data_IF_591338239162
#
_entry.id   IF_591338239162
#
_cell.length_a   1.000
_cell.length_b   1.000
_cell.length_c   1.000
_cell.angle_alpha   90.00
_cell.angle_beta   90.00
_cell.angle_gamma   90.00
#
_symmetry.space_group_name_H-M   'P 1'
#
loop_
_entity.id
_entity.type
_entity.pdbx_description
1 polymer ?
#
# COMPACT_ATOMS: atom_id res chain seq x y z
N UNK A 1 2.35 -2.91 -13.26
CA UNK A 1 0.50 -2.54 -13.43
C UNK A 1 0.63 -1.75 -15.35
N UNK A 2 0.13 -2.50 -16.21
CA UNK A 2 0.20 -1.47 -17.60
C UNK A 2 -0.28 -0.93 -17.42
N UNK A 3 -0.13 0.50 -17.78
CA UNK A 3 -1.29 1.84 -17.80
C UNK A 3 -1.32 1.78 -19.29
N UNK A 4 -2.97 1.89 -19.73
CA UNK A 4 -3.30 2.01 -21.27
C UNK A 4 -3.43 3.72 -21.73
N UNK A 5 -2.52 3.63 -22.98
CA UNK A 5 -1.80 4.95 -23.66
C UNK A 5 -2.91 5.10 -24.84
N UNK A 6 -3.38 6.04 -24.50
CA UNK A 6 -3.69 6.65 -26.08
C UNK A 6 -3.27 6.78 -27.34
N UNK A 7 -2.04 6.91 -27.26
CA UNK A 7 -1.23 7.09 -28.40
C UNK A 7 0.04 6.43 -29.04
N UNK A 8 0.08 5.12 -28.07
CA UNK A 8 1.33 4.34 -28.34
C UNK A 8 0.81 2.85 -28.40
N UNK A 9 0.78 1.77 -29.27
CA UNK A 9 0.69 0.61 -29.60
C UNK A 9 1.72 -0.09 -27.99
N UNK A 10 2.87 0.01 -27.50
CA UNK A 10 3.39 0.11 -26.04
C UNK A 10 2.72 0.01 -25.11
N UNK A 11 3.33 -1.32 -24.11
CA UNK A 11 2.33 -0.88 -23.10
C UNK A 11 3.52 -0.09 -22.11
N UNK A 12 3.08 0.65 -21.43
CA UNK A 12 3.63 1.36 -20.09
C UNK A 12 2.85 0.83 -19.03
N UNK A 13 4.17 1.41 -18.05
CA UNK A 13 4.48 0.43 -16.95
C UNK A 13 4.43 1.76 -15.87
N UNK A 14 3.88 1.86 -14.62
CA UNK A 14 4.09 2.77 -13.61
C UNK A 14 5.11 1.54 -12.40
N UNK A 15 6.66 2.11 -12.38
CA UNK A 15 7.34 2.19 -11.30
C UNK A 15 7.52 2.30 -10.15
N UNK A 16 7.30 1.24 -9.28
CA UNK A 16 7.64 2.04 -7.37
C UNK A 16 8.42 1.39 -6.98
N UNK A 17 9.79 1.86 -7.11
CA UNK A 17 11.05 1.01 -6.68
C UNK A 17 11.27 1.82 -4.96
N UNK A 18 10.94 1.06 -3.90
CA UNK A 18 10.91 1.34 -2.52
C UNK A 18 12.84 1.08 -2.45
N UNK A 19 13.71 1.78 -1.66
CA UNK A 19 15.10 2.09 -1.34
C UNK A 19 15.76 3.03 -0.37
N UNK A 20 16.70 2.41 0.10
CA UNK A 20 16.92 3.21 1.05
C UNK A 20 17.35 4.82 0.89
N UNK A 21 17.48 5.74 1.51
CA UNK A 21 18.13 7.15 0.96
C UNK A 21 19.41 7.29 -0.03
N UNK A 22 20.34 6.54 0.11
CA UNK A 22 21.31 6.73 -0.18
C UNK A 22 21.35 5.82 -1.54
N UNK A 23 20.42 4.98 -2.04
CA UNK A 23 20.38 4.39 -3.25
C UNK A 23 19.17 5.28 -3.36
N UNK A 24 18.34 5.90 -3.23
CA UNK A 24 17.61 6.59 -3.86
C UNK A 24 18.23 7.86 -4.70
N UNK A 25 19.17 8.07 -3.67
CA UNK A 25 20.25 9.53 -4.21
C UNK A 25 20.42 9.25 -5.28
N UNK A 26 21.20 7.93 -5.24
CA UNK A 26 21.88 7.59 -6.48
C UNK A 26 21.23 7.63 -7.58
N UNK A 27 20.35 6.05 -7.68
CA UNK A 27 19.40 5.73 -8.50
C UNK A 27 18.48 7.51 -9.39
N UNK A 28 17.97 8.45 -8.57
CA UNK A 28 17.89 9.97 -9.05
C UNK A 28 18.88 10.54 -9.84
N UNK A 29 20.21 10.18 -9.24
CA UNK A 29 21.26 10.93 -9.94
C UNK A 29 22.14 10.21 -11.68
N UNK A 30 21.57 9.41 -11.96
CA UNK A 30 21.68 8.03 -12.76
C UNK A 30 21.05 8.60 -14.08
N UNK A 31 21.99 8.82 -15.44
CA UNK A 31 21.16 8.89 -16.91
C UNK A 31 19.96 7.65 -16.74
N UNK A 32 19.22 8.09 -17.97
CA UNK A 32 18.26 7.83 -18.45
C UNK A 32 18.57 6.20 -18.80
N UNK A 33 19.27 5.64 -19.59
CA UNK A 33 19.79 4.92 -19.81
C UNK A 33 20.32 4.05 -19.09
N UNK A 34 21.72 4.34 -17.77
CA UNK A 34 22.36 3.86 -17.13
C UNK A 34 20.97 3.32 -16.08
N UNK A 35 19.81 4.06 -15.63
CA UNK A 35 18.95 3.75 -14.58
C UNK A 35 17.78 2.82 -15.56
N UNK A 36 17.91 2.61 -16.73
CA UNK A 36 16.57 1.81 -17.28
C UNK A 36 17.28 0.48 -17.49
N UNK A 37 19.25 0.42 -17.66
CA UNK A 37 19.68 -0.70 -17.35
C UNK A 37 19.64 -1.68 -15.90
N UNK A 38 20.18 -0.51 -15.13
CA UNK A 38 19.76 -1.26 -13.52
C UNK A 38 18.47 -1.65 -13.31
N UNK A 39 17.06 -0.69 -14.04
CA UNK A 39 16.02 -1.24 -13.44
C UNK A 39 15.50 -2.95 -14.24
N UNK A 40 16.42 -2.76 -15.49
CA UNK A 40 16.04 -4.05 -16.53
C UNK A 40 16.73 -5.46 -15.67
N UNK A 41 17.98 -5.42 -15.40
CA UNK A 41 18.27 -5.97 -14.65
C UNK A 41 17.69 -6.51 -13.31
N UNK A 42 17.09 -5.84 -12.53
CA UNK A 42 16.16 -5.86 -11.13
C UNK A 42 14.85 -6.97 -11.22
N UNK A 43 14.29 -6.02 -12.13
CA UNK A 43 12.94 -6.84 -12.47
C UNK A 43 13.12 -8.25 -13.00
N UNK A 44 14.09 -8.09 -14.27
CA UNK A 44 14.20 -9.36 -14.90
C UNK A 44 13.15 -8.87 -16.74
N UNK A 45 13.27 -9.99 -17.39
CA UNK A 45 12.59 -9.70 -18.41
C UNK A 45 11.18 -10.27 -18.72
N UNK A 46 10.30 -10.06 -17.52
CA UNK A 46 9.20 -10.25 -17.25
C UNK A 46 7.98 -9.46 -17.86
N UNK A 47 8.27 -7.92 -17.98
CA UNK A 47 7.54 -6.89 -18.58
C UNK A 47 8.27 -6.45 -20.08
N UNK A 48 9.01 -7.84 -20.55
CA UNK A 48 9.93 -7.48 -21.96
C UNK A 48 10.66 -6.43 -21.63
N UNK A 49 11.36 -5.71 -23.02
CA UNK A 49 12.51 -5.10 -23.12
C UNK A 49 12.07 -3.01 -22.80
N UNK A 50 12.24 -2.96 -21.95
CA UNK A 50 12.86 -1.31 -21.43
C UNK A 50 13.02 -0.38 -22.30
N UNK A 51 12.11 0.22 -23.38
CA UNK A 51 13.28 0.94 -24.01
C UNK A 51 13.00 2.33 -23.78
N UNK A 52 11.98 3.10 -23.17
CA UNK A 52 12.16 4.42 -22.75
C UNK A 52 11.44 4.43 -21.41
N UNK A 53 12.14 5.44 -20.66
CA UNK A 53 11.25 5.70 -19.17
C UNK A 53 10.71 7.04 -19.24
N UNK A 54 9.89 7.65 -18.34
CA UNK A 54 9.23 8.71 -17.96
C UNK A 54 9.93 9.62 -17.01
N UNK A 55 9.70 10.78 -16.09
CA UNK A 55 9.95 11.21 -15.31
C UNK A 55 10.35 10.77 -13.97
N UNK A 56 11.06 10.70 -13.18
CA UNK A 56 11.19 10.07 -12.27
C UNK A 56 11.31 11.09 -11.19
N UNK A 57 10.69 10.54 -9.72
CA UNK A 57 10.86 11.40 -8.62
C UNK A 57 11.45 10.80 -7.23
N UNK A 58 11.28 10.78 -6.36
CA UNK A 58 11.86 10.67 -4.76
C UNK A 58 11.34 11.08 -4.01
N UNK A 59 10.08 10.32 -2.83
CA UNK A 59 9.47 11.11 -1.58
C UNK A 59 10.16 10.14 -0.56
N UNK A 60 10.78 10.32 0.91
CA UNK A 60 10.55 10.08 1.91
C UNK A 60 9.17 8.80 2.03
N UNK A 61 9.24 8.00 2.47
CA UNK A 61 8.41 6.85 2.81
C UNK A 61 8.28 7.25 4.43
N UNK A 62 7.63 7.38 5.39
CA UNK A 62 7.35 7.27 6.60
C UNK A 62 5.79 6.87 6.63
N UNK A 63 5.27 6.01 8.20
CA UNK A 63 4.30 5.50 8.56
C UNK A 63 4.21 6.52 9.57
N UNK A 64 2.95 7.04 9.04
CA UNK A 64 2.34 8.48 10.59
C UNK A 64 0.59 7.62 10.38
N UNK A 65 0.63 7.86 11.54
CA UNK A 65 -0.63 7.43 12.09
C UNK A 65 -1.37 8.52 13.33
N UNK A 66 -2.25 9.15 13.34
CA UNK A 66 -2.94 10.11 13.51
C UNK A 66 -3.33 9.31 15.14
N UNK A 67 -3.22 10.20 16.60
CA UNK A 67 -3.39 9.67 17.58
C UNK A 67 -4.92 9.56 17.71
N UNK A 68 -5.51 10.04 16.98
CA UNK A 68 -7.59 10.29 17.43
C UNK A 68 -7.93 10.30 15.91
N UNK A 69 -9.08 9.87 15.49
CA UNK A 69 -9.45 9.55 14.09
C UNK A 69 -10.63 10.54 14.35
N UNK A 70 -11.39 10.81 15.50
CA UNK A 70 -12.40 11.73 15.76
C UNK A 70 -12.42 12.65 17.03
N UNK A 71 -13.04 13.74 16.42
CA UNK A 71 -13.62 14.68 17.02
C UNK A 71 -15.13 14.83 17.12
N UNK A 72 -16.07 15.58 17.71
CA UNK A 72 -17.00 16.03 17.63
C UNK A 72 -17.57 16.42 16.25
N UNK A 73 -18.14 15.70 15.33
CA UNK A 73 -18.74 16.27 14.76
C UNK A 73 -17.42 16.34 13.16
N UNK A 74 -16.37 15.26 13.36
CA UNK A 74 -15.44 15.55 12.93
C UNK A 74 -14.51 14.01 12.70
N UNK A 75 -14.23 13.64 11.61
CA UNK A 75 -13.57 12.01 11.13
C UNK A 75 -12.28 12.70 10.14
N UNK A 76 -11.12 12.10 10.32
CA UNK A 76 -10.07 11.68 9.70
C UNK A 76 -9.97 10.81 8.76
N UNK A 77 -9.86 10.75 7.45
CA UNK A 77 -9.97 9.67 6.62
C UNK A 77 -8.87 9.73 5.60
N UNK A 78 -8.48 8.77 5.34
CA UNK A 78 -7.59 8.41 4.17
C UNK A 78 -5.85 8.85 4.66
N UNK A 79 -4.94 9.18 4.25
CA UNK A 79 -4.17 9.86 4.33
C UNK A 79 -3.76 11.35 5.72
N UNK A 80 -4.79 11.63 6.03
CA UNK A 80 -5.14 12.41 6.81
C UNK A 80 -5.05 11.57 8.52
N UNK A 81 -5.74 10.21 8.19
CA UNK A 81 -5.69 9.23 9.52
C UNK A 81 -4.44 8.74 9.70
N UNK A 82 -3.99 8.08 8.54
CA UNK A 82 -3.01 6.95 8.52
C UNK A 82 -2.11 7.14 6.94
N UNK A 83 -1.10 7.32 6.98
CA UNK A 83 0.17 7.13 6.15
C UNK A 83 0.66 5.66 6.21
N UNK A 84 0.64 4.40 5.62
CA UNK A 84 1.10 3.53 5.58
C UNK A 84 2.09 2.84 4.11
N UNK A 85 3.21 1.87 4.86
CA UNK A 85 4.28 2.05 3.85
C UNK A 85 3.28 1.13 2.27
N UNK A 86 3.82 1.66 1.44
CA UNK A 86 3.36 1.45 0.09
C UNK A 86 3.79 0.06 -0.67
N UNK A 87 4.21 -0.74 0.47
CA UNK A 87 3.93 -2.21 -0.04
C UNK A 87 2.31 -3.12 0.26
N UNK A 88 2.38 -4.08 -0.78
CA UNK A 88 1.50 -4.15 -1.39
C UNK A 88 -0.10 -3.20 -1.55
N UNK A 89 0.16 -1.85 -1.41
CA UNK A 89 -0.75 -0.86 -2.02
C UNK A 89 -1.83 -0.82 -0.96
N UNK A 90 -1.93 -0.91 0.21
CA UNK A 90 -2.98 -1.22 1.23
C UNK A 90 -3.34 -0.07 1.75
N UNK A 91 -2.55 1.23 1.89
CA UNK A 91 -3.17 2.79 2.01
C UNK A 91 -4.12 3.27 1.39
N UNK A 92 -4.60 2.81 0.19
CA UNK A 92 -5.75 3.23 -0.69
C UNK A 92 -6.68 1.83 -0.02
N UNK A 93 -7.01 0.61 0.00
CA UNK A 93 -7.90 0.04 0.64
C UNK A 93 -8.08 0.12 1.81
N UNK A 94 -7.37 0.49 2.41
CA UNK A 94 -7.66 1.09 4.43
C UNK A 94 -8.78 1.99 4.41
N UNK A 95 -7.60 2.93 3.44
CA UNK A 95 -8.77 4.51 3.16
C UNK A 95 -10.32 3.99 2.41
N UNK A 96 -10.67 2.65 1.70
CA UNK A 96 -11.89 3.05 1.28
C UNK A 96 -12.63 1.61 2.07
N UNK A 97 -12.16 1.04 3.67
CA UNK A 97 -13.00 0.62 4.43
C UNK A 97 -13.36 1.40 5.23
N UNK A 98 -12.31 2.48 5.70
CA UNK A 98 -13.23 3.10 6.63
C UNK A 98 -14.11 4.25 6.33
N UNK A 99 -14.47 4.47 4.89
CA UNK A 99 -15.18 5.53 3.79
C UNK A 99 -16.35 4.31 4.40
N UNK A 100 -16.39 3.12 3.79
CA UNK A 100 -17.68 2.19 4.03
C UNK A 100 -17.92 2.56 5.50
N UNK A 101 -17.13 2.07 6.98
CA UNK A 101 -17.73 2.14 8.23
C UNK A 101 -18.39 3.67 8.08
N UNK A 102 -17.49 4.64 7.63
CA UNK A 102 -18.63 5.76 7.94
C UNK A 102 -19.96 6.01 7.03
N UNK A 103 -19.64 5.27 6.09
CA UNK A 103 -21.55 5.17 5.26
C UNK A 103 -21.76 4.79 6.20
N UNK A 104 -21.71 3.39 6.59
CA UNK A 104 -23.00 2.84 7.41
C UNK A 104 -23.60 3.12 9.04
N UNK A 105 -22.17 4.02 9.63
CA UNK A 105 -22.69 4.68 10.40
C UNK A 105 -23.43 5.69 10.22
N UNK A 106 -23.29 6.93 9.13
CA UNK A 106 -24.00 7.90 8.84
C UNK A 106 -25.44 7.26 8.33
N UNK A 107 -25.83 6.38 7.71
CA UNK A 107 -27.32 5.54 7.41
C UNK A 107 -27.80 5.14 8.87
N UNK A 108 -27.09 4.65 9.66
CA UNK A 108 -27.45 4.28 10.97
C UNK A 108 -28.30 5.82 11.94
N UNK A 109 -27.35 6.73 11.82
CA UNK A 109 -27.67 7.74 12.20
C UNK A 109 -29.13 8.60 11.48
N UNK A 110 -28.85 8.79 10.34
CA UNK A 110 -30.12 9.18 9.09
C UNK A 110 -31.38 8.26 9.70
N UNK A 111 -31.25 7.23 9.98
CA UNK A 111 -32.82 6.24 10.58
C UNK A 111 -33.27 6.48 12.10
N UNK A 112 -32.51 7.27 12.34
CA UNK A 112 -32.50 7.76 13.99
C UNK A 112 -33.02 9.24 14.25
N UNK A 113 -33.62 9.54 15.12
CA UNK A 113 -33.46 11.15 15.07
C UNK A 113 -32.24 11.35 16.64
N UNK A 114 -30.87 10.45 16.45
CA UNK A 114 -30.25 10.66 16.91
C UNK A 114 -29.63 11.96 16.48
N UNK A 115 -28.79 12.79 17.56
CA UNK A 115 -27.91 13.81 16.96
C UNK A 115 -27.18 13.69 16.16
N UNK A 116 -26.69 14.07 14.75
CA UNK A 116 -26.01 13.73 14.03
C UNK A 116 -24.58 14.24 14.32
N UNK A 117 -23.47 12.85 14.18
CA UNK A 117 -21.87 13.06 14.43
C UNK A 117 -21.48 13.65 16.03
N UNK A 118 -22.52 12.41 16.64
CA UNK A 118 -22.34 12.60 18.33
C UNK A 118 -21.38 11.76 18.66
N UNK A 119 -20.29 12.21 19.46
CA UNK A 119 -18.75 11.83 19.41
C UNK A 119 -18.80 10.52 20.13
N UNK A 120 -19.76 9.68 21.12
CA UNK A 120 -20.09 8.70 21.32
C UNK A 120 -20.41 7.53 20.19
N UNK A 121 -20.78 7.99 19.11
CA UNK A 121 -20.72 7.30 17.75
C UNK A 121 -19.54 7.12 16.85
N UNK A 122 -19.02 8.30 16.84
CA UNK A 122 -17.79 8.42 16.09
C UNK A 122 -16.75 8.06 16.98
N UNK A 123 -16.86 7.65 18.30
CA UNK A 123 -16.22 7.06 19.17
C UNK A 123 -16.31 5.26 18.57
N UNK A 124 -17.27 4.87 17.89
CA UNK A 124 -17.66 3.46 17.97
C UNK A 124 -16.50 3.26 16.52
N UNK A 125 -16.68 4.41 15.30
CA UNK A 125 -16.37 3.89 14.35
C UNK A 125 -14.76 4.08 14.15
N UNK A 126 -14.31 5.03 15.54
CA UNK A 126 -12.79 5.19 15.84
C UNK A 126 -12.26 3.87 16.07
N UNK A 127 -12.59 2.78 17.18
CA UNK A 127 -12.16 1.85 17.54
C UNK A 127 -12.35 0.39 16.39
N UNK A 128 -13.11 0.67 15.44
CA UNK A 128 -13.51 -0.04 14.76
C UNK A 128 -12.60 -0.28 12.98
N UNK A 129 -12.20 1.32 12.99
CA UNK A 129 -11.26 1.33 12.25
C UNK A 129 -9.49 1.20 13.03
N UNK A 130 -9.46 1.69 14.01
CA UNK A 130 -8.14 1.75 14.60
C UNK A 130 -7.84 0.13 14.80
N UNK A 131 -8.68 -0.90 15.01
CA UNK A 131 -7.83 -2.27 14.90
C UNK A 131 -7.78 -2.58 13.82
N UNK A 132 -7.92 -2.15 12.20
CA UNK A 132 -8.24 -2.39 11.67
C UNK A 132 -6.80 -1.96 11.01
N UNK A 133 -6.67 -0.39 11.23
CA UNK A 133 -5.30 0.10 11.14
C UNK A 133 -4.20 -0.36 11.35
N UNK A 134 -3.86 -1.03 12.62
CA UNK A 134 -2.68 -1.53 13.75
C UNK A 134 -2.89 -2.49 12.78
N UNK A 135 -3.47 -3.62 12.44
CA UNK A 135 -3.31 -5.25 11.60
C UNK A 135 -2.57 -4.40 10.42
N UNK A 136 -3.21 -3.74 9.52
CA UNK A 136 -2.68 -3.26 7.99
C UNK A 136 -1.04 -2.88 8.21
N UNK A 137 -1.15 -2.39 9.29
CA UNK A 137 0.34 -1.16 9.55
C UNK A 137 1.28 -2.45 9.90
N UNK A 138 0.92 -3.48 11.05
CA UNK A 138 2.28 -4.43 11.12
C UNK A 138 2.23 -5.52 10.19
N UNK A 139 1.22 -5.87 9.10
CA UNK A 139 1.21 -6.42 7.80
C UNK A 139 2.23 -6.15 7.31
N UNK A 140 2.20 -4.66 6.67
CA UNK A 140 2.48 -3.89 5.74
C UNK A 140 4.34 -3.63 6.26
N UNK A 141 4.39 -3.59 7.53
CA UNK A 141 5.63 -3.34 8.05
C UNK A 141 6.71 -4.59 8.44
N UNK A 142 6.17 -5.49 8.59
CA UNK A 142 6.73 -6.75 8.51
C UNK A 142 6.69 -7.32 6.95
N UNK A 143 6.11 -7.26 6.09
CA UNK A 143 6.67 -7.41 4.59
C UNK A 143 7.78 -6.09 4.36
N UNK A 144 7.23 -5.01 4.74
CA UNK A 144 8.71 -4.15 4.25
C UNK A 144 10.08 -4.72 5.01
N UNK A 145 9.86 -5.23 6.04
CA UNK A 145 10.89 -5.28 7.23
C UNK A 145 11.50 -6.90 6.11
N UNK A 146 10.48 -7.75 5.71
CA UNK A 146 11.29 -9.23 5.55
C UNK A 146 12.34 -9.25 3.74
N UNK A 147 11.66 -7.77 2.87
CA UNK A 147 12.52 -6.90 2.08
C UNK A 147 13.26 -6.43 1.96
N UNK A 148 14.10 -5.77 3.75
CA UNK A 148 14.78 -4.18 2.84
C UNK A 148 16.10 -5.01 3.88
N UNK A 149 16.40 -6.40 4.44
CA UNK A 149 17.70 -7.28 4.62
C UNK A 149 18.01 -7.32 3.71
N UNK A 150 19.19 -7.56 3.03
CA UNK A 150 20.02 -8.70 2.09
C UNK A 150 20.58 -9.50 3.31
N UNK A 151 20.22 -10.31 3.55
CA UNK A 151 20.60 -11.60 4.53
C UNK A 151 20.65 -13.02 4.04
N UNK A 152 21.14 -13.65 3.83
CA UNK A 152 21.11 -15.00 2.96
C UNK A 152 20.03 -15.75 3.41
N UNK A 153 19.42 -15.82 4.96
CA UNK A 153 18.47 -16.62 5.39
C UNK A 153 17.49 -16.04 4.99
N UNK A 154 17.27 -14.42 4.77
CA UNK A 154 15.81 -13.85 4.51
C UNK A 154 15.46 -13.83 3.14
N UNK A 155 16.66 -14.07 1.99
CA UNK A 155 16.57 -14.79 0.33
C UNK A 155 16.08 -16.31 0.58
N UNK A 156 16.32 -16.74 1.56
CA UNK A 156 15.85 -18.63 1.69
C UNK A 156 14.85 -18.66 1.83
N UNK A 157 14.59 -17.87 3.12
CA UNK A 157 13.34 -17.83 4.02
C UNK A 157 12.33 -16.92 2.88
N UNK A 158 12.07 -16.28 2.39
CA UNK A 158 11.93 -15.65 1.47
C UNK A 158 10.81 -15.79 0.45
N UNK A 159 12.37 -16.32 0.16
CA UNK A 159 12.21 -17.28 -1.38
C UNK A 159 11.37 -18.73 -1.38
N UNK A 160 11.57 -19.35 0.07
CA UNK A 160 10.78 -20.79 -0.04
C UNK A 160 9.39 -20.00 0.76
N UNK A 161 8.83 -19.19 1.27
CA UNK A 161 7.63 -18.68 1.81
C UNK A 161 7.03 -17.89 0.75
N UNK A 162 7.83 -17.21 -0.13
CA UNK A 162 6.72 -17.12 -1.91
C UNK A 162 6.28 -18.38 -2.60
N UNK A 163 7.64 -19.36 -2.54
CA UNK A 163 7.41 -20.50 -3.21
C UNK A 163 5.57 -21.58 -2.60
N UNK A 164 5.88 -21.18 -0.75
CA UNK A 164 5.17 -21.61 -0.65
C UNK A 164 3.62 -21.37 -0.92
N UNK A 165 3.59 -19.68 -0.82
CA UNK A 165 2.72 -19.21 -0.66
C UNK A 165 2.13 -19.44 -2.58
N UNK A 166 2.82 -19.71 -3.57
CA UNK A 166 1.96 -20.46 -4.92
C UNK A 166 1.72 -21.66 -4.91
N UNK A 167 2.02 -22.32 -4.08
CA UNK A 167 1.85 -24.33 -4.10
C UNK A 167 0.40 -24.49 -3.45
N UNK A 168 0.34 -23.28 -2.48
CA UNK A 168 -0.89 -23.71 -1.26
C UNK A 168 -1.90 -22.58 -1.73
N UNK A 169 -3.03 -23.05 -2.53
CA UNK A 169 -4.41 -21.85 -3.27
C UNK A 169 -4.89 -21.57 -1.34
N UNK A 170 -5.10 -22.10 -0.87
CA UNK A 170 -5.66 -21.20 0.15
C UNK A 170 -4.63 -19.96 0.99
N UNK A 171 -3.64 -20.31 0.62
CA UNK A 171 -2.41 -19.16 1.50
C UNK A 171 -2.92 -17.68 0.49
N UNK A 172 -2.92 -18.51 -0.28
CA UNK A 172 -2.92 -17.81 -1.97
C UNK A 172 -4.06 -16.67 -2.33
N UNK A 173 -5.18 -17.77 -1.81
CA UNK A 173 -6.15 -16.82 -1.83
C UNK A 173 -6.53 -16.25 -0.65
N UNK A 174 -6.15 -16.31 0.62
CA UNK A 174 -6.00 -15.81 1.92
C UNK A 174 -5.18 -14.16 1.26
N UNK A 175 -4.35 -13.99 0.91
CA UNK A 175 -3.26 -12.91 0.42
C UNK A 175 -3.97 -12.21 -0.56
N UNK A 176 -4.56 -13.02 -1.41
CA UNK A 176 -5.26 -12.42 -2.82
C UNK A 176 -6.72 -11.36 -1.98
N UNK A 177 -7.29 -11.96 -1.17
CA UNK A 177 -7.99 -11.47 -0.33
C UNK A 177 -8.07 -10.56 0.48
N UNK A 178 -6.79 -10.11 0.78
CA UNK A 178 -6.45 -9.47 2.09
C UNK A 178 -6.10 -7.99 1.03
N UNK A 179 -5.40 -8.46 -0.28
CA UNK A 179 -5.09 -7.63 -1.22
C UNK A 179 -5.51 -6.87 -1.69
N UNK A 180 -6.71 -7.15 -2.28
CA UNK A 180 -7.92 -6.77 -2.63
C UNK A 180 -8.88 -6.11 -1.16
N UNK A 181 -8.33 -6.10 -0.36
CA UNK A 181 -9.32 -5.66 0.14
C UNK A 181 -10.88 -6.50 0.87
N UNK A 182 -10.67 -7.74 -0.06
CA UNK A 182 -11.97 -8.27 0.18
C UNK A 182 -11.97 -9.05 2.06
N UNK A 183 -12.53 -8.32 3.06
CA UNK A 183 -12.86 -8.77 4.31
C UNK A 183 -14.41 -8.94 4.82
#
# INVERSE_FOLDING_TARGET
>A
MPIPHSDSNKPRYNVIWCAHEATQARLLALSDEDFLRELQMTIGWRVGKLVKMGRRAGWPLSVVVSRELVRARCVLLGNSAHTVHPVAGQGFNLSIRDVKRLLILIESELATDAPFGALSRLMAFERASSADHEQTILATTVLSDLFDQPHPITDTVGSAALSAVDIMPPIRRGIGEFGMGRR
#
